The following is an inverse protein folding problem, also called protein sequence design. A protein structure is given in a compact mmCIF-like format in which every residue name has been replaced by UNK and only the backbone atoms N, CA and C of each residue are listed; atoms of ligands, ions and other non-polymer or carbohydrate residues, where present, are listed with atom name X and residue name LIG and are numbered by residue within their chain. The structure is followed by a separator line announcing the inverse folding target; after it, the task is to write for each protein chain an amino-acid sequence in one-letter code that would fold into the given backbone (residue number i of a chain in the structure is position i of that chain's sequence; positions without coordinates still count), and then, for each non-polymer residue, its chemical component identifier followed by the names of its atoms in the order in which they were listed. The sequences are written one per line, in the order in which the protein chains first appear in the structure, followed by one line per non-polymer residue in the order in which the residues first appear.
data_IF_199882199926
#
_entry.id   IF_199882199926
#
_cell.length_a   1.000
_cell.length_b   1.000
_cell.length_c   1.000
_cell.angle_alpha   90.00
_cell.angle_beta   90.00
_cell.angle_gamma   90.00
#
_symmetry.space_group_name_H-M   'P 1'
#
loop_
_entity.id
_entity.type
_entity.pdbx_description
1 polymer ?
#
# COMPACT_ATOMS: atom_id res chain seq x y z
N UNK A 1 -11.62 3.84 -30.20
CA UNK A 1 -12.22 4.05 -29.00
C UNK A 1 -13.47 4.83 -28.70
N UNK A 2 -14.77 4.27 -28.16
CA UNK A 2 -15.19 4.97 -27.63
C UNK A 2 -15.08 5.76 -26.17
N UNK A 3 -16.13 6.55 -26.35
CA UNK A 3 -15.76 7.63 -24.64
C UNK A 3 -16.37 6.37 -23.70
N UNK A 4 -17.29 5.14 -23.43
CA UNK A 4 -17.59 3.79 -22.96
C UNK A 4 -16.39 2.90 -22.91
N UNK A 5 -15.86 2.82 -23.47
CA UNK A 5 -14.19 2.10 -23.27
C UNK A 5 -13.26 2.43 -23.10
N UNK A 6 -13.36 4.26 -23.07
CA UNK A 6 -12.49 4.85 -21.96
C UNK A 6 -12.83 4.75 -20.67
N UNK A 7 -13.77 5.14 -20.27
CA UNK A 7 -14.74 4.85 -18.97
C UNK A 7 -13.92 3.86 -18.26
N UNK A 8 -14.46 2.48 -18.95
CA UNK A 8 -14.40 1.19 -18.79
C UNK A 8 -12.82 1.17 -18.28
N UNK A 9 -11.77 1.45 -19.40
CA UNK A 9 -10.38 1.28 -18.98
C UNK A 9 -9.78 1.84 -17.58
N UNK A 10 -10.62 3.23 -17.45
CA UNK A 10 -9.91 4.08 -16.72
C UNK A 10 -10.63 3.79 -15.13
N UNK A 11 -11.87 3.10 -14.86
CA UNK A 11 -12.27 2.19 -13.65
C UNK A 11 -11.83 1.37 -13.55
N UNK A 12 -10.69 0.21 -14.13
CA UNK A 12 -10.63 -1.26 -14.04
C UNK A 12 -9.58 0.11 -13.62
N UNK A 13 -8.56 0.75 -14.05
CA UNK A 13 -7.24 1.49 -13.66
C UNK A 13 -7.39 1.68 -12.24
N UNK A 14 -8.30 2.69 -12.00
CA UNK A 14 -8.63 2.98 -10.08
C UNK A 14 -8.87 1.87 -9.07
N UNK A 15 -9.51 0.97 -9.82
CA UNK A 15 -9.27 -0.09 -8.92
C UNK A 15 -8.57 -1.25 -8.94
N UNK A 16 -7.47 -1.54 -9.67
CA UNK A 16 -6.21 -1.97 -9.11
C UNK A 16 -5.39 -1.20 -8.75
N UNK A 17 -5.24 0.34 -8.61
CA UNK A 17 -4.91 0.92 -8.01
C UNK A 17 -5.76 0.84 -6.31
N UNK A 18 -6.86 0.54 -6.00
CA UNK A 18 -7.21 0.62 -5.03
C UNK A 18 -6.80 -0.73 -4.53
N UNK A 19 -6.37 -2.06 -5.06
CA UNK A 19 -6.25 -3.14 -4.68
C UNK A 19 -5.01 -3.21 -4.50
N UNK A 20 -4.10 -2.52 -5.49
CA UNK A 20 -2.35 -2.54 -5.28
C UNK A 20 -2.19 -2.17 -3.40
N UNK A 21 -3.32 -0.39 -3.49
CA UNK A 21 -2.92 -0.05 -1.95
C UNK A 21 -3.85 -1.22 -0.81
N UNK A 22 -4.56 -1.76 -1.11
CA UNK A 22 -5.04 -2.80 0.20
C UNK A 22 -3.77 -4.01 0.39
N UNK A 23 -3.13 -4.26 -0.76
CA UNK A 23 -2.44 -5.05 -0.58
C UNK A 23 -0.90 -4.92 0.18
N UNK A 24 -0.51 -3.58 -0.31
CA UNK A 24 0.69 -2.89 0.49
C UNK A 24 0.23 -2.69 2.10
N UNK A 25 -0.90 -2.23 2.50
CA UNK A 25 -0.91 -1.86 3.47
C UNK A 25 -1.35 -3.68 4.10
N UNK A 26 -1.84 -4.37 3.56
CA UNK A 26 -1.91 -5.66 4.26
C UNK A 26 -0.71 -6.35 4.56
N UNK A 27 0.49 -6.59 3.70
CA UNK A 27 1.70 -7.04 3.83
C UNK A 27 2.25 -6.11 5.12
N UNK A 28 2.13 -4.77 5.30
CA UNK A 28 2.75 -3.67 6.34
C UNK A 28 2.60 -4.30 7.48
N UNK A 29 1.16 -4.24 7.61
CA UNK A 29 0.49 -4.63 8.88
C UNK A 29 0.75 -6.17 9.63
N UNK A 30 0.57 -7.14 8.49
CA UNK A 30 1.39 -8.80 8.92
C UNK A 30 3.03 -9.29 9.22
N UNK A 31 3.69 -8.11 8.69
CA UNK A 31 5.18 -7.55 8.91
C UNK A 31 5.70 -7.47 10.00
N UNK A 32 4.54 -6.11 10.31
CA UNK A 32 4.40 -5.35 12.01
C UNK A 32 3.73 -6.24 13.03
N UNK A 33 3.16 -7.31 12.89
CA UNK A 33 2.33 -8.17 13.71
C UNK A 33 3.49 -9.09 14.08
N UNK A 34 3.94 -9.96 13.27
CA UNK A 34 5.11 -10.78 13.22
C UNK A 34 6.35 -10.41 13.66
N UNK A 35 6.44 -9.39 13.54
CA UNK A 35 8.05 -8.99 14.46
C UNK A 35 7.62 -8.28 16.13
N UNK A 36 6.17 -8.20 15.94
CA UNK A 36 6.02 -7.43 17.34
C UNK A 36 5.94 -8.84 18.23
N UNK A 37 5.45 -10.23 17.52
CA UNK A 37 4.90 -11.37 17.99
C UNK A 37 6.38 -12.20 18.60
N UNK A 38 7.70 -11.97 17.76
CA UNK A 38 8.74 -12.38 17.73
C UNK A 38 9.30 -11.74 19.03
N UNK A 39 9.74 -10.27 18.84
CA UNK A 39 9.49 -9.67 19.89
C UNK A 39 9.30 -9.94 21.24
N UNK A 40 7.97 -10.27 21.15
CA UNK A 40 7.14 -10.62 22.76
C UNK A 40 7.19 -11.93 23.27
N UNK A 41 7.41 -12.95 22.71
CA UNK A 41 8.34 -14.15 22.64
C UNK A 41 9.67 -14.07 23.01
N UNK A 42 10.57 -13.02 22.54
CA UNK A 42 12.05 -13.16 22.58
C UNK A 42 12.52 -12.42 24.23
N UNK A 43 11.06 -11.80 25.00
CA UNK A 43 10.78 -11.13 26.31
C UNK A 43 11.38 -9.56 26.13
N UNK A 44 11.47 -8.89 25.00
CA UNK A 44 12.32 -7.40 24.75
C UNK A 44 13.50 -8.11 24.88
N UNK A 45 14.34 -8.60 25.04
CA UNK A 45 15.34 -8.92 24.73
C UNK A 45 16.47 -8.28 23.64
N UNK A 46 17.17 -7.11 23.34
CA UNK A 46 17.60 -6.71 22.50
C UNK A 46 18.35 -7.46 21.58
N UNK A 47 17.30 -8.41 20.73
CA UNK A 47 18.56 -9.48 19.77
C UNK A 47 18.66 -8.60 18.18
N UNK A 48 20.01 -8.45 17.70
CA UNK A 48 20.09 -7.36 16.98
C UNK A 48 19.54 -8.12 15.31
N UNK A 49 19.01 -9.36 15.43
CA UNK A 49 18.21 -10.09 14.04
C UNK A 49 16.51 -9.28 14.59
N UNK A 50 15.81 -9.16 15.64
CA UNK A 50 14.83 -8.82 15.87
C UNK A 50 14.50 -7.06 15.30
N UNK A 51 15.84 -6.56 15.74
CA UNK A 51 16.02 -5.19 15.41
C UNK A 51 16.18 -4.94 14.48
N UNK A 52 17.41 -5.63 13.65
CA UNK A 52 17.29 -5.27 12.30
C UNK A 52 16.37 -5.56 11.20
N UNK A 53 15.22 -7.07 12.05
CA UNK A 53 14.20 -6.85 11.22
C UNK A 53 12.71 -5.65 11.08
N UNK A 54 12.92 -4.93 12.44
CA UNK A 54 12.28 -3.61 13.10
C UNK A 54 12.52 -2.57 11.90
N UNK A 55 13.83 -2.24 11.88
CA UNK A 55 14.41 -1.47 10.44
C UNK A 55 14.34 -1.79 9.70
N UNK A 56 13.99 -2.71 8.53
CA UNK A 56 14.14 -3.33 7.49
C UNK A 56 12.89 -2.69 7.25
N UNK A 57 11.72 -3.51 8.26
CA UNK A 57 10.24 -2.98 7.99
C UNK A 57 10.19 -1.42 8.25
N UNK A 58 10.62 -0.80 8.94
CA UNK A 58 10.29 0.38 8.48
C UNK A 58 10.99 1.27 7.73
N UNK A 59 12.39 0.89 7.18
CA UNK A 59 12.37 0.88 5.76
C UNK A 59 11.43 0.82 4.79
N UNK A 60 11.16 -0.26 5.05
CA UNK A 60 10.18 -1.01 3.67
C UNK A 60 8.74 0.11 3.90
N UNK A 61 8.19 0.10 4.95
CA UNK A 61 7.10 1.32 4.98
C UNK A 61 7.53 2.46 4.36
N UNK A 62 8.46 3.28 4.52
CA UNK A 62 8.74 4.23 4.31
C UNK A 62 9.17 4.38 3.13
N UNK A 63 9.23 3.46 2.05
CA UNK A 63 9.22 3.77 0.51
C UNK A 63 8.08 2.62 0.41
N UNK A 64 7.02 2.46 0.81
CA UNK A 64 5.78 1.69 1.07
C UNK A 64 4.81 3.41 0.43
N UNK A 65 4.70 4.37 1.87
CA UNK A 65 3.88 5.74 2.00
C UNK A 65 4.24 6.37 0.61
N UNK A 66 5.30 7.11 -0.05
CA UNK A 66 5.14 7.25 -1.53
C UNK A 66 4.17 6.55 -2.01
N UNK A 67 4.16 5.69 -2.55
CA UNK A 67 3.53 4.43 -3.36
C UNK A 67 1.84 4.85 -3.19
N UNK A 68 1.53 4.32 -1.89
CA UNK A 68 0.51 4.56 -1.66
C UNK A 68 -0.46 6.10 -1.32
N UNK A 69 0.73 6.74 -1.63
CA UNK A 69 -0.08 8.49 -2.06
C UNK A 69 -0.15 8.73 -3.35
N UNK A 70 0.90 8.09 -4.26
CA UNK A 70 0.62 8.33 -5.69
C UNK A 70 -0.87 7.33 -6.31
N UNK A 71 -0.99 5.93 -5.99
CA UNK A 71 -2.06 5.66 -5.93
C UNK A 71 -3.07 6.25 -5.37
N UNK A 72 -3.41 6.90 -4.64
CA UNK A 72 -4.74 7.88 -4.01
C UNK A 72 -4.35 8.81 -4.82
N UNK A 73 -3.66 9.85 -5.33
CA UNK A 73 -3.32 11.03 -6.13
C UNK A 73 -4.47 10.53 -7.81
N UNK A 74 -3.19 9.19 -8.07
CA UNK A 74 -3.76 8.96 -9.11
C UNK A 74 -5.30 8.44 -9.29
N UNK A 75 -6.03 7.73 -8.43
CA UNK A 75 -7.12 7.27 -7.98
C UNK A 75 -8.07 8.30 -8.24
N UNK A 76 -7.97 9.48 -7.75
CA UNK A 76 -8.42 10.65 -7.57
C UNK A 76 -9.02 11.52 -8.75
N UNK A 77 -7.28 11.84 -9.49
CA UNK A 77 -6.96 12.70 -10.58
C UNK A 77 -8.07 11.55 -11.66
N UNK A 78 -8.05 10.17 -11.86
CA UNK A 78 -8.99 9.42 -12.36
C UNK A 78 -10.63 9.91 -12.34
N UNK A 79 -10.49 9.63 -11.21
CA UNK A 79 -12.29 10.07 -11.02
C UNK A 79 -12.78 11.53 -11.78
N UNK A 80 -12.21 12.26 -10.71
CA UNK A 80 -12.21 13.73 -11.50
C UNK A 80 -12.34 13.49 -13.01
N UNK A 81 -11.76 13.40 -13.55
CA UNK A 81 -11.70 12.71 -14.90
C UNK A 81 -12.69 12.33 -15.83
N UNK A 82 -13.27 11.29 -15.01
CA UNK A 82 -14.24 10.33 -15.37
C UNK A 82 -15.67 10.94 -15.08
N UNK A 83 -15.50 11.54 -13.96
CA UNK A 83 -17.03 12.72 -13.49
C UNK A 83 -17.18 13.56 -14.53
N UNK A 84 -16.09 14.28 -15.12
CA UNK A 84 -16.16 15.03 -15.81
C UNK A 84 -16.39 14.90 -17.52
N UNK A 85 -16.49 13.46 -17.80
CA UNK A 85 -16.58 12.91 -18.89
C UNK A 85 -18.23 12.62 -19.21
N UNK A 86 -18.72 12.86 -17.71
CA UNK A 86 -20.55 12.86 -18.36
C UNK A 86 -21.22 10.85 -17.87
#
# INVERSE_FOLDING_TARGET
MSVGEVKATLGAAVEAMRQGRRVLDQAVSQAESATGEAAGVLRGGQHEEVTRIHQALASAAAEVAPIRRRFDAAAEKIGDYLSRLG
#
